data_IF_473245503091
#
_entry.id   IF_473245503091
#
_cell.length_a   1.000
_cell.length_b   1.000
_cell.length_c   1.000
_cell.angle_alpha   90.00
_cell.angle_beta   90.00
_cell.angle_gamma   90.00
#
_symmetry.space_group_name_H-M   'P 1'
#
loop_
_entity.id
_entity.type
_entity.pdbx_description
1 polymer ?
#
# COMPACT_ATOMS: atom_id res chain seq x y z
N UNK A 1 -14.03 -5.71 -16.59
CA UNK A 1 -14.99 -4.78 -16.13
C UNK A 1 -15.32 -4.70 -14.13
N UNK A 2 -14.95 -2.88 -14.54
CA UNK A 2 -15.10 -3.51 -12.77
C UNK A 2 -16.20 -3.45 -12.16
N UNK A 3 -16.68 -4.14 -10.96
CA UNK A 3 -18.31 -4.06 -10.28
C UNK A 3 -18.20 -3.06 -9.79
N UNK A 4 -19.69 -2.33 -9.78
CA UNK A 4 -19.93 -0.74 -9.21
C UNK A 4 -20.47 -1.45 -8.02
N UNK A 5 -19.99 -0.92 -7.08
CA UNK A 5 -20.50 -1.00 -5.84
C UNK A 5 -21.18 -0.01 -5.10
N UNK A 6 -22.23 -0.59 -4.26
CA UNK A 6 -22.97 0.58 -4.10
C UNK A 6 -22.38 1.34 -2.58
N UNK A 7 -22.86 3.02 -2.65
CA UNK A 7 -21.91 3.78 -1.41
C UNK A 7 -22.07 3.34 -0.14
N UNK A 8 -23.10 2.75 0.28
CA UNK A 8 -23.20 1.25 1.19
C UNK A 8 -22.16 1.02 1.54
N UNK A 9 -21.38 0.33 0.18
CA UNK A 9 -20.10 -0.73 0.29
C UNK A 9 -18.82 -0.02 -0.03
N UNK A 10 -18.99 1.25 -0.44
CA UNK A 10 -17.88 2.27 -0.16
C UNK A 10 -17.21 2.58 1.04
N UNK A 11 -18.20 2.69 2.12
CA UNK A 11 -18.57 3.06 3.72
C UNK A 11 -17.47 2.09 4.29
N UNK A 12 -17.98 0.76 4.18
CA UNK A 12 -17.77 -0.14 5.12
C UNK A 12 -15.76 -0.56 4.65
N UNK A 13 -16.00 -0.78 3.27
CA UNK A 13 -14.76 -0.79 2.71
C UNK A 13 -13.82 0.35 3.46
N UNK A 14 -13.69 1.41 3.47
CA UNK A 14 -13.28 2.80 3.91
C UNK A 14 -13.12 2.64 5.64
N UNK A 15 -14.16 2.06 6.32
CA UNK A 15 -13.90 1.55 8.03
C UNK A 15 -13.06 0.31 7.63
N UNK A 16 -13.26 -0.39 7.58
CA UNK A 16 -12.41 -1.34 7.45
C UNK A 16 -10.33 -1.08 7.30
N UNK A 17 -10.44 -0.35 5.93
CA UNK A 17 -9.23 -0.04 5.68
C UNK A 17 -8.52 1.09 6.31
N UNK A 18 -9.43 1.92 7.19
CA UNK A 18 -8.94 2.88 7.89
C UNK A 18 -8.23 1.75 8.98
N UNK A 19 -9.10 1.32 9.60
CA UNK A 19 -9.07 0.33 10.67
C UNK A 19 -7.40 -0.90 10.63
N UNK A 20 -7.03 -0.62 9.46
CA UNK A 20 -5.86 -1.33 9.12
C UNK A 20 -5.90 -2.70 8.40
N UNK A 21 -7.18 -3.24 8.19
CA UNK A 21 -7.43 -3.90 7.26
C UNK A 21 -6.74 -4.11 6.02
N UNK A 22 -6.17 -5.29 5.81
CA UNK A 22 -5.01 -5.17 4.42
C UNK A 22 -6.36 -4.81 3.34
N UNK A 23 -6.27 -4.12 2.13
CA UNK A 23 -7.08 -4.05 0.89
C UNK A 23 -7.26 -5.19 -0.06
N UNK A 24 -6.30 -6.22 0.66
CA UNK A 24 -6.14 -7.49 -0.59
C UNK A 24 -7.50 -8.23 -0.21
N UNK A 25 -7.65 -8.37 1.29
CA UNK A 25 -8.94 -9.10 2.17
C UNK A 25 -9.87 -8.66 1.99
N UNK A 26 -10.09 -7.14 2.18
CA UNK A 26 -11.42 -6.37 1.67
C UNK A 26 -11.78 -6.83 0.80
N UNK A 27 -10.80 -6.57 -0.21
CA UNK A 27 -11.04 -6.89 -2.04
C UNK A 27 -11.51 -7.93 -2.43
N UNK A 28 -11.07 -8.81 -1.92
CA UNK A 28 -11.37 -10.53 -1.97
C UNK A 28 -12.91 -10.67 -1.67
N UNK A 29 -13.09 -9.93 -0.09
CA UNK A 29 -14.62 -10.31 0.19
C UNK A 29 -15.77 -9.24 -0.67
N UNK A 30 -15.44 -8.13 -0.90
CA UNK A 30 -16.54 -7.52 -1.95
C UNK A 30 -16.26 -7.89 -3.44
N UNK A 31 -15.03 -8.47 -3.50
CA UNK A 31 -15.50 -9.20 -4.93
C UNK A 31 -14.72 -7.66 -6.11
N UNK A 32 -13.76 -7.12 -5.96
CA UNK A 32 -13.04 -5.82 -6.22
C UNK A 32 -11.59 -6.23 -6.15
N UNK A 33 -10.97 -5.34 -7.22
CA UNK A 33 -9.41 -5.22 -6.72
C UNK A 33 -9.08 -4.57 -5.70
N UNK A 34 -7.76 -5.17 -4.91
CA UNK A 34 -7.28 -4.05 -4.36
C UNK A 34 -6.40 -3.10 -4.84
N UNK A 35 -6.37 -2.73 -6.27
CA UNK A 35 -5.90 -1.32 -6.80
C UNK A 35 -7.65 -0.76 -6.79
N UNK A 36 -8.58 -0.78 -7.03
CA UNK A 36 -10.05 -0.55 -6.38
C UNK A 36 -9.75 0.52 -5.18
N UNK A 37 -9.46 -0.59 -3.66
CA UNK A 37 -9.43 0.37 -3.26
C UNK A 37 -8.27 1.45 -2.69
N UNK A 38 -7.04 1.27 -3.44
CA UNK A 38 -6.07 2.18 -3.23
C UNK A 38 -6.45 3.36 -3.96
N UNK A 39 -7.59 3.53 -5.55
CA UNK A 39 -7.54 4.14 -6.42
C UNK A 39 -8.63 4.92 -5.38
N UNK A 40 -9.41 4.25 -4.75
CA UNK A 40 -10.91 4.97 -4.16
C UNK A 40 -10.03 5.73 -3.17
N UNK A 41 -9.61 5.55 -2.24
CA UNK A 41 -8.46 6.09 -1.43
C UNK A 41 -7.88 7.12 -1.21
N UNK A 42 -7.38 6.73 -2.58
CA UNK A 42 -6.64 8.57 -3.06
C UNK A 42 -7.68 9.14 -3.53
N UNK A 43 -8.94 9.11 -4.13
CA UNK A 43 -9.20 10.15 -4.61
C UNK A 43 -9.90 10.58 -3.98
N UNK A 44 -10.56 9.87 -2.80
CA UNK A 44 -11.50 9.78 -1.58
C UNK A 44 -10.88 10.61 -0.31
N UNK A 45 -9.55 10.75 -0.40
CA UNK A 45 -8.42 11.45 0.03
C UNK A 45 -8.95 11.07 1.68
N UNK A 46 -8.72 9.36 1.54
CA UNK A 46 -9.14 8.95 3.20
C UNK A 46 -8.05 8.78 4.09
N UNK A 47 -7.81 9.16 5.13
CA UNK A 47 -6.70 8.41 6.29
C UNK A 47 -5.77 7.15 6.14
N UNK A 48 -4.63 7.39 6.63
CA UNK A 48 -4.01 6.79 6.54
C UNK A 48 -4.41 5.44 6.91
N UNK A 49 -4.36 4.13 6.92
CA UNK A 49 -4.23 2.94 7.74
C UNK A 49 -3.64 2.90 9.17
N UNK A 50 -4.61 2.98 10.36
CA UNK A 50 -3.59 2.61 11.52
C UNK A 50 -3.05 1.18 11.25
N UNK A 51 -1.37 1.40 12.10
CA UNK A 51 -0.52 0.28 12.01
C UNK A 51 0.06 0.54 10.60
N UNK A 52 -0.19 1.18 9.74
CA UNK A 52 0.28 1.08 8.08
C UNK A 52 -0.21 0.00 7.33
N UNK A 53 -0.20 0.25 6.26
CA UNK A 53 -0.42 -0.66 5.30
C UNK A 53 0.01 -2.46 5.43
N UNK A 54 0.69 -2.92 6.42
CA UNK A 54 1.17 -3.49 6.73
C UNK A 54 1.41 -4.93 7.57
N UNK A 55 0.46 -4.40 8.26
CA UNK A 55 0.14 -5.24 9.94
C UNK A 55 -0.50 -6.28 9.05
N UNK A 56 -0.63 -7.48 8.71
CA UNK A 56 -1.52 -8.66 8.41
C UNK A 56 -1.06 -9.45 9.44
N UNK A 57 -1.86 -10.01 10.49
CA UNK A 57 -0.99 -11.17 11.18
C UNK A 57 -0.18 -12.15 10.50
N UNK A 58 -0.25 -12.75 9.04
CA UNK A 58 0.06 -13.73 8.48
C UNK A 58 1.20 -12.56 7.97
N UNK A 59 2.53 -11.85 8.61
CA UNK A 59 3.20 -10.98 7.28
C UNK A 59 4.00 -11.95 7.51
N UNK A 60 4.99 -12.05 6.08
CA UNK A 60 5.63 -12.55 5.43
C UNK A 60 7.03 -11.30 5.09
N UNK A 61 7.64 -11.26 6.78
CA UNK A 61 8.44 -10.27 6.86
C UNK A 61 9.58 -10.08 6.13
N UNK A 62 10.24 -11.77 6.05
CA UNK A 62 11.35 -11.53 4.88
C UNK A 62 10.86 -11.21 3.23
N UNK A 63 9.71 -11.59 2.62
CA UNK A 63 9.13 -10.39 1.47
C UNK A 63 8.99 -9.01 1.90
N UNK A 64 9.03 -8.30 3.10
CA UNK A 64 8.98 -7.42 3.37
C UNK A 64 9.86 -6.53 3.76
N UNK A 65 11.24 -7.40 4.27
CA UNK A 65 12.68 -6.97 4.52
C UNK A 65 13.45 -6.83 2.99
N UNK A 66 13.14 -7.85 2.04
CA UNK A 66 13.83 -8.07 0.75
C UNK A 66 13.34 -6.69 -0.23
N UNK A 67 12.33 -6.49 0.11
CA UNK A 67 11.57 -5.04 -0.79
C UNK A 67 12.37 -4.12 0.50
N UNK A 68 12.40 -3.44 0.94
CA UNK A 68 13.60 -2.63 2.28
C UNK A 68 14.71 -2.32 1.42
N UNK A 69 15.13 -3.75 1.57
CA UNK A 69 17.13 -4.14 0.84
C UNK A 69 16.97 -3.62 -0.64
N UNK A 70 16.21 -3.89 -1.34
CA UNK A 70 16.63 -3.30 -3.11
C UNK A 70 16.03 -1.68 -2.77
N UNK A 71 15.08 -1.34 -2.20
CA UNK A 71 15.29 0.31 -1.75
C UNK A 71 16.57 1.00 -1.48
N UNK A 72 17.02 0.34 -0.37
CA UNK A 72 18.27 0.77 0.20
C UNK A 72 19.54 0.61 -0.73
N UNK A 73 20.05 -0.42 -1.12
CA UNK A 73 20.60 -0.50 -2.66
C UNK A 73 20.61 0.29 -3.64
N UNK A 74 19.39 0.55 -3.92
CA UNK A 74 19.08 1.63 -5.12
C UNK A 74 19.20 3.17 -4.43
N UNK A 75 19.04 3.73 -3.30
CA UNK A 75 19.59 4.86 -2.39
C UNK A 75 21.18 4.92 -2.58
N UNK A 76 21.74 4.00 -2.35
CA UNK A 76 23.22 3.80 -2.00
C UNK A 76 23.94 4.02 -3.35
N UNK A 77 23.39 3.21 -4.75
CA UNK A 77 23.60 3.62 -5.79
C UNK A 77 23.64 5.40 -6.13
N UNK A 78 22.09 5.93 -5.71
CA UNK A 78 22.40 7.30 -6.27
C UNK A 78 23.08 8.06 -5.43
N UNK A 79 23.09 7.98 -3.83
CA UNK A 79 24.30 8.18 -3.25
C UNK A 79 25.95 8.70 -3.85
N UNK A 80 26.15 7.43 -4.24
CA UNK A 80 27.46 7.10 -5.03
C UNK A 80 27.40 8.22 -6.01
N UNK A 81 26.43 8.19 -7.24
CA UNK A 81 26.75 9.27 -8.59
C UNK A 81 26.76 10.35 -8.34
N UNK A 82 25.66 10.38 -6.56
CA UNK A 82 25.65 12.15 -6.69
C UNK A 82 27.04 12.49 -5.83
N UNK A 83 27.80 11.69 -5.16
CA UNK A 83 29.12 12.42 -4.77
C UNK A 83 30.42 12.27 -5.94
N UNK A 84 30.23 11.12 -6.78
CA UNK A 84 30.84 11.37 -7.90
C UNK A 84 31.02 12.51 -8.97
N UNK A 85 29.41 12.93 -8.67
CA UNK A 85 28.94 14.49 -9.26
C UNK A 85 29.74 15.74 -8.67
N UNK A 86 29.73 15.71 -7.24
CA UNK A 86 30.48 16.52 -6.15
C UNK A 86 31.97 16.76 -6.28
N UNK A 87 32.62 15.79 -6.29
CA UNK A 87 34.14 15.78 -6.59
C UNK A 87 34.98 16.20 -8.09
N UNK A 88 33.74 16.04 -8.86
CA UNK A 88 34.29 16.48 -10.53
C UNK A 88 34.34 17.98 -10.68
#
# INVERSE_FOLDING_TARGET
MGKRLRPESWAEIRRRYIAGEPAKRIAREFGISDGAVYKRSARDSWPAPVGGSYVAEDVDLVGALSRLERIMDRFEGLQRDLNDRIDE
#
